data_IF_944189224566
#
_entry.id   IF_944189224566
#
_cell.length_a   1.000
_cell.length_b   1.000
_cell.length_c   1.000
_cell.angle_alpha   90.00
_cell.angle_beta   90.00
_cell.angle_gamma   90.00
#
_symmetry.space_group_name_H-M   'P 1'
#
loop_
_entity.id
_entity.type
_entity.pdbx_description
1 polymer ?
#
# COMPACT_ATOMS: atom_id res chain seq x y z
N UNK A 1 8.77 -12.47 -23.61
CA UNK A 1 8.47 -12.01 -22.69
C UNK A 1 9.64 -12.35 -21.40
N UNK A 2 10.18 -11.45 -20.92
CA UNK A 2 11.31 -11.30 -19.93
C UNK A 2 10.97 -11.71 -18.73
N UNK A 3 11.57 -12.27 -17.65
CA UNK A 3 11.69 -12.09 -15.98
C UNK A 3 11.10 -11.16 -15.43
N UNK A 4 12.02 -9.76 -15.71
CA UNK A 4 11.95 -8.80 -15.33
C UNK A 4 10.65 -7.50 -15.80
N UNK A 5 10.24 -7.87 -17.31
CA UNK A 5 9.10 -7.55 -16.86
C UNK A 5 7.72 -7.98 -17.09
N UNK A 6 7.49 -9.60 -16.43
CA UNK A 6 6.96 -10.15 -16.33
C UNK A 6 6.29 -9.45 -14.26
N UNK A 7 7.72 -9.21 -13.87
CA UNK A 7 7.68 -8.99 -12.90
C UNK A 7 7.16 -7.04 -12.49
N UNK A 8 7.71 -6.35 -13.60
CA UNK A 8 6.95 -5.00 -13.36
C UNK A 8 5.58 -5.14 -13.88
N UNK A 9 5.11 -5.70 -14.52
CA UNK A 9 4.24 -5.70 -14.81
C UNK A 9 2.93 -6.02 -13.79
N UNK A 10 3.30 -7.23 -13.39
CA UNK A 10 2.51 -7.77 -12.14
C UNK A 10 2.83 -6.88 -10.89
N UNK A 11 3.87 -6.26 -10.75
CA UNK A 11 4.30 -5.34 -9.60
C UNK A 11 3.29 -3.78 -9.58
N UNK A 12 3.20 -3.49 -11.04
CA UNK A 12 2.55 -2.57 -11.77
C UNK A 12 0.90 -2.62 -11.42
N UNK A 13 0.16 -4.12 -11.54
CA UNK A 13 -0.98 -4.23 -11.39
C UNK A 13 -1.64 -4.09 -10.15
N UNK A 14 -0.43 -5.06 -8.84
CA UNK A 14 -0.96 -5.13 -8.22
C UNK A 14 -0.65 -3.67 -7.00
N UNK A 15 0.03 -3.07 -7.51
CA UNK A 15 0.54 -1.21 -6.99
C UNK A 15 -1.17 -0.56 -7.00
N UNK A 16 -1.13 -1.08 -8.20
CA UNK A 16 -2.43 -0.14 -9.01
C UNK A 16 -3.83 -0.56 -8.09
N UNK A 17 -3.91 -1.78 -7.94
CA UNK A 17 -5.21 -2.65 -7.44
C UNK A 17 -5.23 -2.37 -5.62
N UNK A 18 -4.23 -2.07 -5.15
CA UNK A 18 -3.71 -2.04 -3.68
C UNK A 18 -3.95 -1.01 -3.55
N UNK A 19 -3.69 -0.27 -4.18
CA UNK A 19 -3.84 1.70 -3.93
C UNK A 19 -6.01 1.63 -4.23
N UNK A 20 -6.26 1.03 -5.46
CA UNK A 20 -7.54 1.13 -5.47
C UNK A 20 -8.24 0.60 -3.96
N UNK A 21 -7.99 -0.84 -3.65
CA UNK A 21 -8.57 -1.20 -2.54
C UNK A 21 -7.92 -0.27 -1.42
N UNK A 22 -7.17 0.05 -0.61
CA UNK A 22 -6.61 1.45 0.14
C UNK A 22 -8.16 2.67 0.06
N UNK A 23 -8.10 3.47 -1.47
CA UNK A 23 -9.20 4.21 -1.33
C UNK A 23 -10.66 3.66 -1.48
N UNK A 24 -10.76 2.12 -1.59
CA UNK A 24 -12.64 2.24 -1.71
C UNK A 24 -12.19 1.58 -0.02
N UNK A 25 -11.77 0.99 0.59
CA UNK A 25 -12.33 0.38 1.94
C UNK A 25 -11.35 0.72 3.50
N UNK A 26 -10.47 1.77 2.78
CA UNK A 26 -9.59 3.09 3.86
C UNK A 26 -10.09 3.96 4.05
N UNK A 27 -9.89 4.96 2.96
CA UNK A 27 -9.89 6.31 2.85
C UNK A 27 -11.49 7.13 2.57
N UNK A 28 -12.24 6.51 1.53
CA UNK A 28 -13.64 6.93 1.47
C UNK A 28 -14.39 6.21 2.67
N UNK A 29 -14.41 5.28 3.62
CA UNK A 29 -15.03 4.87 4.82
C UNK A 29 -14.98 5.72 5.42
N UNK A 30 -13.36 6.59 5.96
CA UNK A 30 -12.86 7.31 6.84
C UNK A 30 -13.39 8.90 6.58
N UNK A 31 -13.62 9.23 5.48
CA UNK A 31 -13.92 10.15 4.89
C UNK A 31 -15.60 10.60 5.05
N UNK A 32 -16.11 9.56 4.60
CA UNK A 32 -17.71 9.60 4.61
C UNK A 32 -17.92 9.80 6.14
N UNK A 33 -17.16 9.13 7.38
CA UNK A 33 -17.94 9.10 8.74
C UNK A 33 -17.68 10.41 9.22
N UNK A 34 -17.22 11.37 9.03
CA UNK A 34 -17.29 12.81 9.32
C UNK A 34 -18.31 13.68 8.75
N UNK A 35 -19.14 14.60 9.06
CA UNK A 35 -19.82 15.35 8.52
C UNK A 35 -19.05 16.85 8.24
N UNK A 36 -17.77 17.02 9.39
CA UNK A 36 -17.06 18.65 9.45
C UNK A 36 -16.14 18.06 8.73
N UNK A 37 -16.21 19.57 7.59
CA UNK A 37 -14.90 19.38 6.53
C UNK A 37 -13.75 19.19 7.45
N UNK A 38 -13.40 19.75 8.55
CA UNK A 38 -11.93 19.75 9.10
C UNK A 38 -11.79 18.50 10.26
N UNK A 39 -12.80 17.46 9.86
CA UNK A 39 -12.43 16.32 10.66
C UNK A 39 -12.26 15.33 9.35
N UNK A 40 -12.88 15.76 8.10
CA UNK A 40 -12.65 15.10 6.86
C UNK A 40 -11.21 15.23 6.44
N UNK A 41 -10.21 16.04 6.36
CA UNK A 41 -8.67 16.51 6.39
C UNK A 41 -7.98 16.17 7.11
N UNK A 42 -8.18 16.03 8.40
CA UNK A 42 -7.35 15.18 9.68
C UNK A 42 -7.94 13.70 9.28
N UNK A 43 -8.67 13.12 8.57
CA UNK A 43 -8.86 12.03 8.50
C UNK A 43 -8.17 11.22 7.38
N UNK A 44 -8.49 12.11 5.91
CA UNK A 44 -7.22 11.68 4.94
C UNK A 44 -5.63 11.90 5.21
N UNK A 45 -5.59 12.80 6.58
CA UNK A 45 -3.84 13.03 6.96
C UNK A 45 -3.45 11.50 7.72
N UNK A 46 -4.33 11.14 8.20
CA UNK A 46 -4.28 10.01 9.01
C UNK A 46 -4.38 8.70 8.48
N UNK A 47 -5.31 8.71 6.87
CA UNK A 47 -5.53 7.77 6.28
C UNK A 47 -3.62 7.50 5.40
N UNK A 48 -3.31 8.92 5.11
CA UNK A 48 -1.67 8.63 4.31
C UNK A 48 -0.97 7.90 5.16
N UNK A 49 -1.06 8.16 6.47
CA UNK A 49 -0.09 7.82 7.65
C UNK A 49 -0.26 5.84 7.61
N UNK A 50 -1.57 5.62 7.35
CA UNK A 50 -1.63 4.16 7.69
C UNK A 50 -1.45 3.33 5.75
N UNK A 51 -1.55 4.22 5.11
CA UNK A 51 -0.92 4.16 3.78
C UNK A 51 0.80 3.58 3.35
N UNK A 52 1.34 4.75 4.63
CA UNK A 52 2.58 4.81 4.72
C UNK A 52 3.17 3.68 5.22
N UNK A 53 2.23 3.07 6.43
CA UNK A 53 2.69 2.11 7.42
C UNK A 53 2.39 0.82 6.49
N UNK A 54 1.25 0.56 6.08
CA UNK A 54 0.67 -0.48 5.19
C UNK A 54 2.13 -0.88 4.13
N UNK A 55 2.49 -0.15 3.47
CA UNK A 55 3.74 0.03 2.31
C UNK A 55 5.29 0.07 2.93
N UNK A 56 5.04 0.48 4.10
CA UNK A 56 6.44 0.26 4.59
C UNK A 56 6.70 -0.92 5.29
N UNK A 57 5.65 -1.56 5.92
CA UNK A 57 6.01 -3.05 6.16
C UNK A 57 5.76 -3.66 4.94
N UNK A 58 5.17 -3.95 3.65
CA UNK A 58 5.61 -4.60 2.61
C UNK A 58 6.88 -5.06 1.87
N UNK A 59 7.58 -2.72 2.37
CA UNK A 59 8.62 -2.94 1.95
C UNK A 59 9.82 -3.59 2.59
N UNK A 60 9.74 -3.73 3.90
CA UNK A 60 10.30 -4.21 5.31
C UNK A 60 10.44 -5.78 4.98
N UNK A 61 8.79 -6.61 4.97
CA UNK A 61 9.14 -7.98 4.51
C UNK A 61 9.89 -8.60 3.44
N UNK A 62 9.47 -7.84 2.28
CA UNK A 62 10.15 -8.18 1.10
C UNK A 62 11.94 -7.74 1.19
N UNK A 63 12.63 -7.35 1.94
CA UNK A 63 13.59 -6.55 1.92
C UNK A 63 14.09 -7.68 2.86
N UNK A 64 13.75 -7.89 4.04
CA UNK A 64 14.10 -9.54 5.07
C UNK A 64 14.10 -10.78 3.75
N UNK A 65 13.20 -10.94 3.16
CA UNK A 65 12.86 -12.23 2.23
C UNK A 65 14.34 -11.82 1.24
N UNK A 66 13.96 -11.29 0.75
CA UNK A 66 15.63 -10.78 -0.32
C UNK A 66 16.99 -11.02 0.14
N UNK A 67 16.92 -10.64 1.49
CA UNK A 67 17.79 -10.35 2.36
C UNK A 67 18.48 -11.93 2.98
N UNK A 68 17.33 -12.60 3.64
CA UNK A 68 17.84 -13.92 4.05
C UNK A 68 17.65 -15.05 2.91
N UNK A 69 17.23 -14.82 1.97
CA UNK A 69 17.07 -15.74 0.75
C UNK A 69 18.88 -16.93 0.65
N UNK A 70 19.63 -16.36 0.46
CA UNK A 70 20.55 -16.96 0.20
C UNK A 70 21.39 -17.54 1.51
N UNK A 71 20.74 -16.98 2.32
CA UNK A 71 21.24 -18.07 3.95
C UNK A 71 20.45 -19.26 3.60
N UNK A 72 18.59 -18.89 3.23
CA UNK A 72 18.18 -20.23 3.79
C UNK A 72 18.35 -21.31 2.39
N UNK A 73 18.79 -20.38 1.17
CA UNK A 73 19.07 -21.61 0.19
C UNK A 73 20.45 -21.35 -0.51
#
# INVERSE_FOLDING_TARGET
MSNATITYLVGGCLGVVGLAAFCALVLVPAVTAYQRPLHRVAAVVLSFYVLAACVGVGVLLGAVIVLEWPRLF
#
